data_IF_621057525088
#
_entry.id   IF_621057525088
#
_cell.length_a   1.000
_cell.length_b   1.000
_cell.length_c   1.000
_cell.angle_alpha   90.00
_cell.angle_beta   90.00
_cell.angle_gamma   90.00
#
_symmetry.space_group_name_H-M   'P 1'
#
loop_
_entity.id
_entity.type
_entity.pdbx_description
1 polymer ?
#
# COMPACT_ATOMS: atom_id res chain seq x y z
N UNK A 1 -7.67 -69.47 -10.75
CA UNK A 1 -6.62 -68.42 -10.33
C UNK A 1 -5.79 -67.11 -11.12
N UNK A 2 -5.78 -67.07 -12.39
CA UNK A 2 -5.83 -66.01 -12.87
C UNK A 2 -6.40 -64.27 -12.68
N UNK A 3 -8.13 -64.49 -12.15
CA UNK A 3 -9.09 -63.47 -11.86
C UNK A 3 -8.58 -62.94 -10.80
N UNK A 4 -8.14 -63.67 -10.39
CA UNK A 4 -8.48 -62.98 -8.64
C UNK A 4 -7.01 -62.50 -8.49
N UNK A 5 -5.67 -62.51 -9.17
CA UNK A 5 -4.45 -62.26 -9.11
C UNK A 5 -4.28 -60.82 -9.80
N UNK A 6 -5.46 -60.51 -10.61
CA UNK A 6 -5.66 -58.95 -11.54
C UNK A 6 -6.26 -58.15 -10.46
N UNK A 7 -7.31 -58.52 -9.40
CA UNK A 7 -8.22 -57.76 -8.71
C UNK A 7 -7.23 -57.40 -7.68
N UNK A 8 -6.50 -58.49 -7.40
CA UNK A 8 -5.81 -58.04 -6.20
C UNK A 8 -4.53 -56.89 -6.88
N UNK A 9 -3.80 -56.58 -7.82
CA UNK A 9 -2.70 -55.76 -8.46
C UNK A 9 -3.82 -54.69 -8.59
N UNK A 10 -5.12 -54.99 -9.28
CA UNK A 10 -5.94 -53.59 -9.49
C UNK A 10 -5.82 -52.37 -7.98
N UNK A 11 -6.43 -53.42 -7.17
CA UNK A 11 -6.51 -53.14 -5.84
C UNK A 11 -5.47 -52.55 -4.84
N UNK A 12 -4.34 -53.27 -5.32
CA UNK A 12 -3.26 -52.27 -4.90
C UNK A 12 -2.64 -50.89 -5.77
N UNK A 13 -2.76 -50.98 -6.99
CA UNK A 13 -2.81 -49.78 -7.54
C UNK A 13 -3.01 -48.52 -7.00
N UNK A 14 -4.48 -48.62 -7.13
CA UNK A 14 -5.77 -48.07 -6.75
C UNK A 14 -5.42 -47.22 -5.33
N UNK A 15 -4.84 -48.29 -4.33
CA UNK A 15 -4.53 -47.50 -2.89
C UNK A 15 -3.32 -46.89 -2.94
N UNK A 16 -1.84 -47.67 -3.77
CA UNK A 16 -1.33 -46.33 -3.87
C UNK A 16 -1.41 -45.33 -4.25
N UNK A 17 -1.91 -44.98 -5.52
CA UNK A 17 -2.74 -43.43 -6.41
C UNK A 17 -3.76 -42.86 -5.01
N UNK A 18 -4.34 -43.56 -4.56
CA UNK A 18 -5.31 -42.91 -3.33
C UNK A 18 -4.23 -42.44 -2.20
N UNK A 19 -3.06 -42.93 -1.82
CA UNK A 19 -1.94 -42.85 -0.65
C UNK A 19 -0.74 -41.40 -1.90
N UNK A 20 -0.71 -41.43 -2.89
CA UNK A 20 -0.13 -40.33 -3.53
C UNK A 20 -1.02 -38.94 -3.17
N UNK A 21 -1.89 -38.95 -4.08
CA UNK A 21 -3.17 -37.94 -3.57
C UNK A 21 -3.24 -37.55 -2.78
N UNK A 22 -3.50 -38.33 -1.08
CA UNK A 22 -3.44 -37.63 -0.34
C UNK A 22 -2.24 -36.99 0.86
N UNK A 23 -1.46 -37.35 0.24
CA UNK A 23 0.14 -36.92 0.76
C UNK A 23 0.46 -35.69 -0.02
N UNK A 24 -0.04 -35.68 -1.35
CA UNK A 24 -0.28 -34.03 -2.08
C UNK A 24 -1.00 -33.29 -1.96
N UNK A 25 -2.19 -33.59 -1.58
CA UNK A 25 -3.38 -33.28 -0.74
C UNK A 25 -2.53 -32.37 0.50
N UNK A 26 -2.32 -32.68 1.44
CA UNK A 26 -1.51 -32.60 2.87
C UNK A 26 -0.31 -31.72 2.36
N UNK A 27 0.50 -31.57 1.79
CA UNK A 27 1.19 -30.76 1.41
C UNK A 27 1.18 -29.75 0.76
N UNK A 28 0.08 -29.79 0.24
CA UNK A 28 -0.60 -28.44 -0.54
C UNK A 28 -1.14 -27.70 0.49
N UNK A 29 -1.89 -28.26 1.12
CA UNK A 29 -2.95 -27.70 2.81
C UNK A 29 -1.52 -27.00 3.81
N UNK A 30 -0.75 -27.61 3.59
CA UNK A 30 0.10 -27.11 4.68
C UNK A 30 0.59 -25.80 4.37
N UNK A 31 1.09 -25.88 2.71
CA UNK A 31 2.14 -24.34 2.24
C UNK A 31 0.89 -23.49 1.72
N UNK A 32 -0.79 -23.68 1.88
CA UNK A 32 -1.29 -22.80 1.93
C UNK A 32 -1.52 -22.32 3.68
N UNK A 33 -1.65 -23.28 4.25
CA UNK A 33 -1.45 -22.58 5.43
C UNK A 33 -0.57 -21.99 5.78
N UNK A 34 0.84 -22.20 5.34
CA UNK A 34 2.17 -21.35 6.01
C UNK A 34 1.81 -20.15 4.84
N UNK A 35 1.65 -20.07 4.14
CA UNK A 35 1.01 -18.51 3.23
C UNK A 35 -0.11 -17.45 3.67
N UNK A 36 -1.00 -18.21 4.25
CA UNK A 36 -1.96 -17.30 5.74
C UNK A 36 -1.57 -17.25 6.26
N UNK A 37 -0.72 -17.98 7.04
CA UNK A 37 0.05 -17.76 8.66
C UNK A 37 1.22 -16.33 8.14
N UNK A 38 1.67 -16.01 6.91
CA UNK A 38 3.01 -15.68 6.58
C UNK A 38 1.49 -14.11 6.04
N UNK A 39 0.49 -14.22 5.41
CA UNK A 39 -0.02 -13.18 5.03
C UNK A 39 -0.93 -12.45 6.75
N UNK A 40 -1.17 -12.86 7.12
CA UNK A 40 -1.67 -12.59 8.21
C UNK A 40 -0.88 -11.62 9.45
N UNK A 41 0.40 -12.45 9.28
CA UNK A 41 1.61 -11.91 10.25
C UNK A 41 2.15 -9.98 9.75
N UNK A 42 1.93 -10.30 8.13
CA UNK A 42 2.34 -8.96 7.69
C UNK A 42 1.31 -7.94 7.95
N UNK A 43 0.27 -8.81 7.51
CA UNK A 43 -1.02 -7.52 8.06
C UNK A 43 -1.15 -6.90 9.35
N UNK A 44 -0.79 -7.83 10.23
CA UNK A 44 -0.09 -7.28 11.78
C UNK A 44 0.84 -5.96 11.55
N UNK A 45 2.14 -6.57 10.92
CA UNK A 45 3.39 -6.07 10.66
C UNK A 45 2.93 -4.37 9.98
N UNK A 46 1.99 -4.33 9.09
CA UNK A 46 1.36 -3.18 8.47
C UNK A 46 1.17 -2.19 9.25
N UNK A 47 0.29 -2.82 10.46
CA UNK A 47 -0.84 -2.24 11.30
C UNK A 47 0.09 -1.56 12.33
N UNK A 48 0.74 -2.60 12.69
CA UNK A 48 1.53 -1.95 14.37
C UNK A 48 2.74 -0.47 13.51
N UNK A 49 3.38 -1.21 12.62
CA UNK A 49 4.47 0.15 12.03
C UNK A 49 3.46 1.05 11.24
N UNK A 50 1.98 1.43 10.93
CA UNK A 50 1.20 2.40 10.70
C UNK A 50 1.64 4.18 11.14
N UNK A 51 1.98 3.75 12.43
CA UNK A 51 2.59 5.09 13.23
C UNK A 51 3.86 5.50 12.85
N UNK A 52 5.32 4.67 12.67
CA UNK A 52 6.46 5.07 12.97
C UNK A 52 7.23 4.85 11.40
N UNK A 53 7.37 6.70 11.52
CA UNK A 53 8.02 6.45 9.65
C UNK A 53 9.80 6.76 10.59
N UNK A 54 10.41 5.38 9.85
CA UNK A 54 11.91 5.30 9.97
C UNK A 54 12.64 5.82 8.91
N UNK A 55 13.57 5.78 9.82
CA UNK A 55 15.24 6.52 8.52
C UNK A 55 15.33 5.65 7.60
N UNK A 56 15.27 4.19 7.66
CA UNK A 56 15.94 3.22 7.27
C UNK A 56 14.94 2.63 6.17
N UNK A 57 13.84 2.45 6.99
CA UNK A 57 12.59 1.25 6.33
C UNK A 57 11.60 2.09 6.21
N UNK A 58 10.80 1.98 5.05
CA UNK A 58 9.79 2.47 4.50
C UNK A 58 8.74 1.87 5.10
N UNK A 59 7.69 2.61 5.49
CA UNK A 59 6.41 2.16 6.59
C UNK A 59 5.26 1.89 5.15
N UNK A 60 4.42 1.17 5.15
CA UNK A 60 3.08 0.27 4.35
C UNK A 60 2.22 1.38 4.68
N UNK A 61 1.70 1.68 4.20
CA UNK A 61 0.04 2.62 3.80
C UNK A 61 -0.87 1.98 3.07
N UNK A 62 -2.29 1.60 3.89
CA UNK A 62 -3.27 1.41 2.62
C UNK A 62 -3.64 3.15 2.00
N UNK A 63 -4.03 3.49 0.75
CA UNK A 63 -4.92 4.41 0.32
C UNK A 63 -6.08 4.32 0.80
N UNK A 64 -6.71 5.03 1.00
CA UNK A 64 -8.67 4.78 1.52
C UNK A 64 -9.35 5.37 1.32
N UNK A 65 -8.85 6.54 0.08
CA UNK A 65 -9.56 7.74 -0.44
C UNK A 65 -9.05 7.90 -1.99
N UNK A 66 -9.79 8.23 -3.14
CA UNK A 66 -10.01 8.29 -4.51
C UNK A 66 -9.22 9.69 -5.00
N UNK A 67 -8.54 10.31 -4.05
CA UNK A 67 -8.13 12.18 -4.51
C UNK A 67 -7.02 11.90 -5.26
N UNK A 68 -6.17 10.81 -5.53
CA UNK A 68 -5.16 10.41 -6.22
C UNK A 68 -5.30 9.62 -7.10
N UNK A 69 -6.53 8.86 -7.67
CA UNK A 69 -6.77 7.51 -8.38
C UNK A 69 -6.81 8.14 -10.09
N UNK A 70 -7.36 9.41 -10.25
CA UNK A 70 -6.93 9.71 -11.95
C UNK A 70 -6.84 11.51 -11.68
N UNK A 71 -6.64 11.66 -12.40
CA UNK A 71 -5.85 13.11 -13.35
C UNK A 71 -7.13 13.87 -13.10
N UNK A 72 -7.51 14.75 -12.93
CA UNK A 72 -8.55 15.75 -12.92
C UNK A 72 -8.65 16.68 -13.92
N UNK A 73 -9.13 17.06 -15.04
CA UNK A 73 -9.31 17.55 -16.51
C UNK A 73 -8.98 19.13 -16.04
N UNK A 74 -9.06 20.05 -15.00
CA UNK A 74 -8.72 20.95 -14.68
C UNK A 74 -7.27 20.77 -14.29
N UNK A 75 -6.47 19.83 -13.65
CA UNK A 75 -4.95 19.74 -13.36
C UNK A 75 -4.14 19.67 -14.43
N UNK A 76 -4.01 20.74 -15.25
CA UNK A 76 -3.38 19.91 -16.84
C UNK A 76 -2.11 20.45 -16.40
N UNK A 77 -1.03 20.56 -15.15
CA UNK A 77 0.08 20.58 -14.74
C UNK A 77 0.40 19.18 -15.00
N UNK A 78 -0.58 17.90 -14.93
CA UNK A 78 0.04 16.65 -14.58
C UNK A 78 0.13 16.07 -16.20
N UNK A 79 -1.07 16.32 -16.75
CA UNK A 79 -0.34 15.94 -18.55
C UNK A 79 0.89 16.74 -19.39
N UNK A 80 1.01 17.97 -18.67
CA UNK A 80 2.29 19.41 -19.17
C UNK A 80 3.91 18.93 -18.58
N UNK A 81 3.87 18.16 -17.30
CA UNK A 81 4.90 17.67 -16.93
C UNK A 81 5.13 15.84 -16.89
N UNK A 82 4.08 15.10 -17.46
CA UNK A 82 3.76 13.83 -17.82
C UNK A 82 4.11 13.15 -16.32
N UNK A 83 2.87 13.42 -15.47
CA UNK A 83 2.82 13.04 -14.18
C UNK A 83 1.68 11.51 -14.11
N UNK A 84 2.42 10.44 -13.98
CA UNK A 84 1.57 9.44 -14.45
C UNK A 84 1.72 8.08 -13.62
N UNK A 85 1.87 8.57 -11.78
CA UNK A 85 2.20 8.10 -11.11
C UNK A 85 0.66 8.43 -10.09
N UNK A 86 -0.60 8.21 -10.74
CA UNK A 86 -1.52 8.41 -9.58
C UNK A 86 -1.67 6.86 -8.94
N UNK A 87 -2.75 7.32 -7.82
CA UNK A 87 -2.48 5.82 -6.30
C UNK A 87 -4.10 5.35 -6.57
N UNK A 88 -4.35 4.81 -6.77
CA UNK A 88 -5.69 4.05 -6.57
C UNK A 88 -6.27 3.74 -5.05
N UNK A 89 -7.28 3.80 -4.37
CA UNK A 89 -7.85 3.73 -3.36
C UNK A 89 -8.06 2.26 -3.34
N UNK A 90 -7.42 1.47 -2.48
CA UNK A 90 -6.68 0.27 -1.77
C UNK A 90 -5.49 -0.03 -2.36
N UNK A 91 -4.87 0.50 -2.79
CA UNK A 91 -3.09 0.27 -3.08
C UNK A 91 -2.63 0.34 -1.68
N UNK A 92 -1.63 -0.57 -1.51
CA UNK A 92 -0.62 -0.19 -0.52
C UNK A 92 0.50 0.28 -0.72
N UNK A 93 1.14 1.66 -0.60
CA UNK A 93 2.41 2.26 -0.97
C UNK A 93 3.43 2.15 0.28
N UNK A 94 4.69 2.32 -0.23
CA UNK A 94 5.66 2.90 0.32
C UNK A 94 6.10 3.84 1.02
N UNK A 95 5.79 4.22 1.79
CA UNK A 95 6.27 5.77 2.19
C UNK A 95 7.24 5.92 2.78
N UNK A 96 8.55 6.18 2.40
CA UNK A 96 9.64 6.99 2.98
C UNK A 96 9.65 7.93 3.81
N UNK A 97 10.51 7.98 4.77
CA UNK A 97 10.87 9.46 5.97
C UNK A 97 10.63 10.45 5.25
N UNK A 98 10.10 11.52 5.02
CA UNK A 98 10.30 12.72 4.87
C UNK A 98 11.94 13.21 4.60
N UNK A 99 12.51 13.62 3.65
CA UNK A 99 13.44 14.02 3.24
C UNK A 99 13.46 16.00 4.27
N UNK A 100 14.88 16.16 3.99
CA UNK A 100 14.77 17.76 4.63
C UNK A 100 13.99 18.38 3.65
N UNK A 101 13.48 19.74 4.71
CA UNK A 101 12.54 20.82 3.94
C UNK A 101 12.85 21.41 2.61
N UNK A 102 14.26 21.53 2.27
CA UNK A 102 14.80 22.18 1.16
C UNK A 102 15.41 20.98 -0.05
N UNK A 103 14.81 19.87 0.43
CA UNK A 103 15.25 18.52 -0.94
C UNK A 103 13.10 18.31 -0.89
N UNK A 104 12.79 18.97 -0.67
CA UNK A 104 11.01 18.82 -0.92
C UNK A 104 10.85 19.39 -2.39
N UNK A 105 10.50 19.03 -3.45
CA UNK A 105 10.26 19.88 -4.71
C UNK A 105 8.80 19.66 -5.43
N UNK A 106 8.70 20.35 -5.87
CA UNK A 106 7.24 20.59 -7.02
C UNK A 106 6.67 19.22 -7.74
N UNK A 107 5.53 18.78 -7.31
CA UNK A 107 5.22 17.40 -7.80
C UNK A 107 5.65 16.01 -7.33
N UNK A 108 6.46 16.43 -5.85
CA UNK A 108 6.49 15.06 -4.79
C UNK A 108 5.37 15.06 -4.45
N UNK A 109 5.20 13.70 -4.37
CA UNK A 109 4.17 13.18 -3.66
C UNK A 109 4.40 12.62 -2.22
N UNK A 110 3.80 13.51 -1.29
CA UNK A 110 4.14 13.48 0.77
C UNK A 110 2.60 12.69 1.29
N UNK A 111 3.03 12.46 2.38
CA UNK A 111 1.87 12.25 3.42
C UNK A 111 1.85 13.19 4.42
N UNK A 112 0.87 13.56 5.26
CA UNK A 112 0.80 14.99 5.29
C UNK A 112 -0.16 14.38 6.46
N UNK A 113 -0.47 15.02 7.64
CA UNK A 113 -1.24 15.01 8.77
C UNK A 113 -2.11 16.53 8.69
N UNK A 114 -3.38 16.20 8.81
CA UNK A 114 -4.45 17.08 9.10
C UNK A 114 -5.66 16.89 10.16
N UNK A 115 -5.78 17.54 11.45
CA UNK A 115 -6.55 16.92 11.85
C UNK A 115 -6.19 15.50 12.72
N UNK A 116 -5.29 15.05 12.76
CA UNK A 116 -4.95 13.30 12.87
C UNK A 116 -5.36 12.59 12.03
N UNK A 117 -5.91 13.04 10.59
CA UNK A 117 -5.92 12.14 9.48
C UNK A 117 -4.43 12.30 8.39
N UNK A 118 -3.98 11.29 8.21
CA UNK A 118 -3.27 11.15 7.30
C UNK A 118 -3.62 11.70 5.88
N UNK A 119 -3.48 11.78 5.15
CA UNK A 119 -3.91 12.39 3.43
C UNK A 119 -2.39 12.24 2.47
N UNK A 120 -2.52 12.09 1.46
CA UNK A 120 -1.36 11.39 0.31
C UNK A 120 -1.50 12.48 -0.61
N UNK A 121 -1.12 13.75 -0.94
CA UNK A 121 -1.55 14.37 -2.14
C UNK A 121 0.06 14.84 -2.52
N UNK A 122 -0.42 15.42 -3.72
CA UNK A 122 0.92 16.19 -4.59
C UNK A 122 1.28 17.48 -3.79
N UNK A 123 2.83 18.02 -4.12
CA UNK A 123 2.93 19.43 -4.08
C UNK A 123 2.65 20.00 -5.31
N UNK A 124 1.84 21.40 -5.10
CA UNK A 124 1.53 21.82 -6.41
C UNK A 124 2.10 22.93 -6.52
N UNK A 125 2.51 23.60 -5.06
CA UNK A 125 2.92 25.09 -4.87
C UNK A 125 4.30 24.92 -3.89
N UNK A 126 5.28 25.55 -3.89
CA UNK A 126 6.22 25.88 -2.58
C UNK A 126 6.15 27.45 -2.58
N UNK A 127 5.73 27.99 -1.40
CA UNK A 127 6.16 29.32 -0.57
C UNK A 127 7.12 29.47 0.22
N UNK A 128 8.47 29.88 -0.35
CA UNK A 128 9.65 29.69 -0.15
C UNK A 128 9.78 30.76 1.08
N UNK A 129 10.74 31.17 1.99
CA UNK A 129 10.75 31.22 3.23
C UNK A 129 10.87 33.24 2.95
N UNK A 130 9.69 33.81 3.43
CA UNK A 130 9.74 35.04 3.54
C UNK A 130 9.71 35.79 4.93
N UNK A 131 9.44 37.08 5.12
CA UNK A 131 9.26 37.83 6.33
C UNK A 131 8.39 37.33 7.42
N UNK A 132 7.06 36.40 7.10
CA UNK A 132 6.03 36.20 7.60
C UNK A 132 6.53 34.60 8.50
N UNK A 133 7.47 33.63 7.59
CA UNK A 133 8.04 32.60 8.20
C UNK A 133 9.44 32.08 7.16
N UNK A 134 10.62 33.17 8.35
CA UNK A 134 11.87 32.97 7.90
C UNK A 134 12.19 31.92 7.85
N UNK A 135 12.02 31.48 8.60
CA UNK A 135 12.73 29.68 8.99
C UNK A 135 11.60 28.60 8.16
N UNK A 136 10.92 28.75 7.66
CA UNK A 136 9.76 28.04 7.24
C UNK A 136 9.84 27.88 5.56
N UNK A 137 9.67 26.61 5.09
CA UNK A 137 8.84 26.93 3.25
C UNK A 137 7.62 26.38 3.82
N UNK A 138 6.10 26.62 2.91
CA UNK A 138 5.26 26.45 3.53
C UNK A 138 4.80 25.53 1.90
N UNK A 139 3.57 24.61 1.93
CA UNK A 139 3.91 23.40 0.96
C UNK A 139 1.94 23.53 0.40
N UNK A 140 1.97 23.90 -0.53
CA UNK A 140 0.28 23.57 -1.14
C UNK A 140 -0.13 22.08 -2.14
N UNK A 141 -0.77 21.97 -1.36
CA UNK A 141 -0.91 20.41 -1.30
C UNK A 141 -2.28 20.41 -2.74
N UNK A 142 -2.62 19.08 -3.28
CA UNK A 142 -3.54 18.84 -4.36
C UNK A 142 -3.58 17.04 -4.56
N UNK A 143 -4.86 16.77 -4.17
CA UNK A 143 -4.97 15.37 -4.67
C UNK A 143 -5.22 15.68 -6.26
N UNK A 144 -4.50 14.69 -7.34
CA UNK A 144 -4.65 14.74 -8.31
C UNK A 144 -6.13 14.75 -9.35
N UNK A 145 -7.05 13.85 -8.48
CA UNK A 145 -8.65 13.70 -9.01
C UNK A 145 -9.38 14.50 -8.30
N UNK A 146 -8.62 15.63 -7.82
CA UNK A 146 -9.23 16.66 -6.74
C UNK A 146 -8.98 17.91 -7.77
N UNK A 147 -10.57 19.15 -8.31
CA UNK A 147 -10.18 20.32 -8.70
C UNK A 147 -9.42 21.20 -8.26
N UNK A 148 -9.41 21.29 -7.41
CA UNK A 148 -8.82 22.51 -6.28
C UNK A 148 -7.69 21.85 -5.10
N UNK A 149 -6.77 23.40 -5.14
CA UNK A 149 -5.20 22.71 -3.65
C UNK A 149 -6.35 22.71 -2.78
N UNK A 150 -5.66 22.33 -1.82
CA UNK A 150 -5.73 22.33 -0.31
C UNK A 150 -6.30 23.50 0.29
N UNK A 151 -6.96 23.74 1.22
CA UNK A 151 -7.70 25.20 1.79
C UNK A 151 -6.35 25.82 2.36
N UNK A 152 -5.52 25.49 2.66
CA UNK A 152 -4.47 26.00 3.32
C UNK A 152 -3.04 25.33 3.00
N UNK A 153 -2.03 26.43 3.09
CA UNK A 153 -0.32 25.49 3.25
C UNK A 153 -0.29 24.89 3.66
N UNK A 154 0.14 23.68 3.95
CA UNK A 154 0.67 22.78 4.98
C UNK A 154 2.43 23.20 5.12
N UNK A 155 2.55 23.02 7.09
CA UNK A 155 4.26 23.46 7.10
C UNK A 155 4.83 21.83 7.29
N UNK A 156 5.89 22.26 6.57
CA UNK A 156 6.89 20.76 6.88
C UNK A 156 6.98 19.90 8.02
N UNK A 157 6.62 20.58 9.32
CA UNK A 157 6.71 19.80 10.73
C UNK A 157 5.28 18.86 10.21
N UNK A 158 4.26 18.90 9.24
CA UNK A 158 3.23 18.20 9.12
C UNK A 158 3.27 17.45 8.10
N UNK A 159 4.37 17.41 7.28
CA UNK A 159 4.84 16.22 6.49
C UNK A 159 5.44 14.89 7.07
N UNK A 160 4.95 13.96 7.22
CA UNK A 160 5.04 12.90 7.42
C UNK A 160 6.04 11.70 6.96
N UNK A 161 6.02 11.98 5.36
CA UNK A 161 6.53 11.04 4.78
C UNK A 161 6.70 11.43 3.17
N UNK A 162 7.27 10.38 2.28
CA UNK A 162 7.39 10.98 0.73
C UNK A 162 7.25 9.39 -0.24
N UNK A 163 6.51 9.79 -0.74
CA UNK A 163 6.02 8.65 -1.76
C UNK A 163 6.92 8.58 -3.02
N UNK A 164 7.39 7.36 -3.16
CA UNK A 164 8.21 7.31 -4.51
C UNK A 164 8.23 6.38 -5.83
N UNK A 165 6.94 6.10 -5.99
CA UNK A 165 6.15 5.29 -7.50
C UNK A 165 5.91 3.89 -6.75
N UNK A 166 6.08 3.25 -5.42
CA UNK A 166 6.51 2.11 -4.65
C UNK A 166 4.95 1.64 -4.61
N UNK A 167 4.13 0.56 -5.07
CA UNK A 167 2.84 0.18 -4.76
C UNK A 167 2.35 -1.34 -4.87
N UNK A 168 2.04 -1.74 -4.19
CA UNK A 168 1.25 -3.03 -4.47
C UNK A 168 -0.60 -2.82 -4.36
N UNK A 169 -0.81 -3.05 -5.89
CA UNK A 169 -2.31 -2.62 -6.48
C UNK A 169 -3.02 -3.29 -5.69
N UNK A 170 -4.23 -3.03 -5.45
CA UNK A 170 -5.12 -3.70 -4.44
C UNK A 170 -4.99 -4.88 -3.25
N UNK A 171 -3.92 -4.63 -2.63
CA UNK A 171 -4.03 -5.64 -1.15
C UNK A 171 -4.18 -4.55 -0.48
N UNK A 172 -4.46 -3.35 -0.28
CA UNK A 172 -5.03 -2.85 0.82
C UNK A 172 -6.07 -2.96 1.30
N UNK A 173 -7.01 -3.69 0.62
CA UNK A 173 -8.47 -4.30 0.66
C UNK A 173 -8.49 -5.18 1.52
N UNK A 174 -7.36 -6.41 1.36
CA UNK A 174 -7.23 -7.18 2.21
C UNK A 174 -6.92 -7.01 3.43
N UNK A 175 -5.71 -6.30 3.39
CA UNK A 175 -5.00 -5.87 4.46
C UNK A 175 -6.02 -5.24 5.66
N UNK A 176 -6.85 -4.36 5.11
CA UNK A 176 -7.54 -3.39 5.93
C UNK A 176 -9.04 -4.57 6.50
N UNK A 177 -9.14 -5.35 5.53
CA UNK A 177 -10.31 -6.44 6.47
C UNK A 177 -8.74 -7.35 7.34
N UNK A 178 -8.45 -7.70 6.84
CA UNK A 178 -7.64 -8.65 8.31
C UNK A 178 -7.48 -7.85 9.60
N UNK A 179 -7.60 -6.62 9.31
CA UNK A 179 -7.24 -5.80 10.51
C UNK A 179 -8.25 -5.41 11.38
N UNK A 180 -10.02 -5.33 10.39
CA UNK A 180 -11.30 -5.36 10.31
C UNK A 180 -11.79 -6.74 11.73
N UNK A 181 -12.57 -6.04 12.70
CA UNK A 181 -13.33 -7.20 13.31
C UNK A 181 -13.74 -8.36 12.34
N UNK A 182 -14.53 -8.03 11.67
CA UNK A 182 -14.96 -9.54 10.62
C UNK A 182 -13.57 -10.29 10.09
N UNK A 183 -12.67 -10.15 9.93
CA UNK A 183 -11.33 -10.48 9.73
C UNK A 183 -10.84 -11.51 10.59
N UNK A 184 -11.31 -11.50 11.78
CA UNK A 184 -10.93 -12.45 13.13
C UNK A 184 -11.89 -13.38 13.74
N UNK A 185 -12.76 -13.33 12.50
CA UNK A 185 -14.04 -14.46 13.17
C UNK A 185 -13.75 -15.91 11.75
#
# INVERSE_FOLDING_TARGET
CGADDEKIKTEYYKSLKKKKNTSFDCFFSFIVCLVLVAVFAFSIFVGVKNDAYSENLPTFKVVQTGSMEKKHKKNTYLEKNDLNNQINTFDLILVYKAPDMDDLKLYDIVVYEVDGIELVHRIVGIEERNERHPNERWFTLQGDAVESADRFPVRYEKIKGIYRDQRVPFVGSFVLFMQSPAGWL
#
